data_IF_359415524678
#
_entry.id   IF_359415524678
#
_cell.length_a   1.000
_cell.length_b   1.000
_cell.length_c   1.000
_cell.angle_alpha   90.00
_cell.angle_beta   90.00
_cell.angle_gamma   90.00
#
_symmetry.space_group_name_H-M   'P 1'
#
loop_
_entity.id
_entity.type
_entity.pdbx_description
1 polymer ?
2 non-polymer ?
3 non-polymer ?
4 non-polymer ?
5 water ?
#
# COMPACT_ATOMS: atom_id res chain seq x y z
N UNK A 39 -13.32 17.09 5.94
CA UNK A 39 -14.29 16.07 6.44
C UNK A 39 -13.62 14.69 6.53
N UNK A 40 -12.93 14.31 5.46
CA UNK A 40 -12.24 13.03 5.43
C UNK A 40 -11.17 12.99 6.52
N UNK A 41 -10.34 14.03 6.56
CA UNK A 41 -9.28 14.10 7.55
C UNK A 41 -9.79 13.77 8.94
N UNK A 42 -10.83 14.46 9.37
CA UNK A 42 -11.37 14.21 10.69
C UNK A 42 -11.82 12.76 10.80
N UNK A 43 -12.51 12.27 9.79
CA UNK A 43 -13.00 10.91 9.79
C UNK A 43 -11.86 9.93 10.02
N UNK A 44 -10.83 10.06 9.20
CA UNK A 44 -9.63 9.23 9.24
C UNK A 44 -9.02 9.23 10.65
N UNK A 45 -8.64 10.40 11.15
CA UNK A 45 -8.05 10.52 12.48
C UNK A 45 -8.91 9.91 13.55
N UNK A 46 -10.22 10.11 13.46
CA UNK A 46 -11.07 9.56 14.48
C UNK A 46 -11.17 8.05 14.40
N UNK A 47 -11.23 7.51 13.19
CA UNK A 47 -11.35 6.07 13.09
C UNK A 47 -10.05 5.38 13.52
N UNK A 48 -8.91 5.99 13.22
CA UNK A 48 -7.64 5.40 13.61
C UNK A 48 -7.63 5.24 15.12
N UNK A 49 -8.25 6.18 15.82
CA UNK A 49 -8.31 6.12 17.27
C UNK A 49 -9.41 5.21 17.77
N UNK A 50 -10.63 5.40 17.29
CA UNK A 50 -11.74 4.58 17.74
C UNK A 50 -11.52 3.11 17.49
N UNK A 51 -11.05 2.77 16.30
CA UNK A 51 -10.79 1.38 15.94
C UNK A 51 -9.46 0.89 16.54
N UNK A 52 -8.76 1.79 17.23
CA UNK A 52 -7.49 1.48 17.88
C UNK A 52 -6.45 0.89 16.94
N UNK A 53 -6.19 1.61 15.87
CA UNK A 53 -5.24 1.20 14.86
C UNK A 53 -3.86 1.70 15.23
N UNK A 54 -3.72 3.02 15.38
CA UNK A 54 -2.43 3.58 15.78
C UNK A 54 -2.71 4.65 16.81
N UNK A 55 -1.74 4.91 17.68
CA UNK A 55 -1.87 5.94 18.68
C UNK A 55 -0.84 6.97 18.27
N UNK A 56 -1.27 8.20 18.06
CA UNK A 56 -0.36 9.25 17.61
C UNK A 56 0.28 10.07 18.71
N UNK A 57 -0.11 9.78 19.95
CA UNK A 57 0.41 10.54 21.08
C UNK A 57 1.87 10.29 21.48
N UNK A 58 2.71 9.89 20.54
CA UNK A 58 4.11 9.63 20.84
C UNK A 58 4.88 10.96 20.83
N UNK A 59 5.76 11.18 21.81
CA UNK A 59 6.56 12.40 21.93
C UNK A 59 7.42 12.84 20.76
N UNK A 60 7.46 12.04 19.69
CA UNK A 60 8.27 12.43 18.54
C UNK A 60 7.38 12.47 17.30
N UNK A 61 7.29 13.65 16.71
CA UNK A 61 6.46 13.87 15.53
C UNK A 61 6.79 12.97 14.36
N UNK A 62 5.76 12.38 13.78
CA UNK A 62 5.94 11.52 12.62
C UNK A 62 6.31 10.09 12.94
N UNK A 63 6.09 9.69 14.18
CA UNK A 63 6.42 8.34 14.59
C UNK A 63 5.29 7.86 15.44
N UNK A 64 4.53 6.92 14.91
CA UNK A 64 3.37 6.43 15.62
C UNK A 64 3.47 5.00 16.12
N UNK A 65 2.55 4.65 17.00
CA UNK A 65 2.51 3.33 17.61
C UNK A 65 1.43 2.46 17.02
N UNK A 66 1.77 1.23 16.68
CA UNK A 66 0.77 0.31 16.17
C UNK A 66 0.16 -0.41 17.36
N UNK A 67 -1.13 -0.16 17.60
CA UNK A 67 -1.83 -0.80 18.69
C UNK A 67 -2.25 -2.20 18.26
N UNK A 68 -2.63 -3.06 19.22
CA UNK A 68 -3.04 -4.43 18.88
C UNK A 68 -3.89 -4.60 17.63
N UNK A 69 -5.03 -3.92 17.57
CA UNK A 69 -5.90 -4.07 16.40
C UNK A 69 -5.19 -3.66 15.10
N UNK A 70 -4.62 -2.45 15.09
CA UNK A 70 -3.93 -1.99 13.91
C UNK A 70 -2.89 -3.02 13.49
N UNK A 71 -2.11 -3.49 14.46
CA UNK A 71 -1.08 -4.48 14.15
C UNK A 71 -1.64 -5.69 13.43
N UNK A 72 -2.82 -6.16 13.83
CA UNK A 72 -3.41 -7.32 13.19
C UNK A 72 -3.75 -7.07 11.72
N UNK A 73 -4.21 -5.87 11.41
CA UNK A 73 -4.56 -5.52 10.04
C UNK A 73 -3.28 -5.48 9.22
N UNK A 74 -2.26 -4.84 9.77
CA UNK A 74 -0.96 -4.73 9.12
C UNK A 74 -0.44 -6.13 8.85
N UNK A 75 -0.56 -6.98 9.85
CA UNK A 75 -0.11 -8.36 9.76
C UNK A 75 -0.80 -9.07 8.60
N UNK A 76 -2.13 -9.02 8.55
CA UNK A 76 -2.84 -9.68 7.47
C UNK A 76 -2.52 -9.07 6.11
N UNK A 77 -2.36 -7.76 6.06
CA UNK A 77 -2.03 -7.13 4.80
C UNK A 77 -0.70 -7.70 4.32
N UNK A 78 0.26 -7.85 5.23
CA UNK A 78 1.56 -8.40 4.82
C UNK A 78 1.48 -9.87 4.43
N UNK A 79 0.58 -10.63 5.06
CA UNK A 79 0.47 -12.03 4.68
C UNK A 79 0.10 -12.12 3.20
N UNK A 80 -0.87 -11.31 2.80
CA UNK A 80 -1.33 -11.27 1.43
C UNK A 80 -0.18 -10.89 0.52
N UNK A 81 0.56 -9.84 0.90
CA UNK A 81 1.69 -9.39 0.09
C UNK A 81 2.75 -10.46 -0.08
N UNK A 82 3.14 -11.11 1.02
CA UNK A 82 4.17 -12.12 0.96
C UNK A 82 3.78 -13.36 0.16
N UNK A 83 2.50 -13.75 0.15
CA UNK A 83 2.12 -14.92 -0.64
C UNK A 83 2.55 -14.68 -2.07
N UNK A 84 2.33 -13.45 -2.52
CA UNK A 84 2.68 -13.05 -3.87
C UNK A 84 4.18 -12.98 -4.05
N UNK A 85 4.81 -12.14 -3.25
CA UNK A 85 6.26 -11.97 -3.36
C UNK A 85 7.08 -13.24 -3.18
N UNK A 86 6.66 -14.14 -2.29
CA UNK A 86 7.44 -15.34 -2.07
C UNK A 86 7.45 -16.35 -3.21
N UNK A 87 6.65 -16.12 -4.25
CA UNK A 87 6.64 -17.03 -5.39
C UNK A 87 7.97 -16.97 -6.12
N UNK A 88 8.52 -15.78 -6.28
CA UNK A 88 9.77 -15.62 -7.02
C UNK A 88 10.79 -14.71 -6.38
N UNK A 89 10.53 -14.29 -5.16
CA UNK A 89 11.47 -13.41 -4.46
C UNK A 89 11.97 -14.11 -3.20
N UNK A 90 13.17 -13.74 -2.76
CA UNK A 90 13.74 -14.32 -1.55
C UNK A 90 13.83 -13.22 -0.50
N UNK A 91 13.13 -13.42 0.62
CA UNK A 91 13.16 -12.42 1.66
C UNK A 91 14.50 -12.43 2.37
N UNK A 92 15.00 -11.24 2.70
CA UNK A 92 16.26 -11.09 3.40
C UNK A 92 16.05 -10.03 4.48
N UNK A 93 17.12 -9.58 5.11
CA UNK A 93 17.02 -8.57 6.13
C UNK A 93 18.39 -7.95 6.32
N UNK A 94 18.54 -6.71 5.85
CA UNK A 94 19.79 -5.99 5.95
C UNK A 94 19.75 -5.02 7.10
N UNK A 95 20.90 -4.46 7.46
CA UNK A 95 21.01 -3.51 8.57
C UNK A 95 20.25 -2.21 8.38
N UNK A 96 20.12 -1.48 9.47
CA UNK A 96 19.43 -0.21 9.47
C UNK A 96 20.39 0.93 9.22
N UNK A 97 21.61 0.81 9.74
CA UNK A 97 22.60 1.87 9.62
C UNK A 97 23.54 1.82 8.44
N UNK A 98 23.75 2.98 7.84
CA UNK A 98 24.63 3.12 6.67
C UNK A 98 25.65 4.20 6.95
N UNK A 99 26.93 3.92 6.68
CA UNK A 99 28.03 4.86 6.90
C UNK A 99 28.11 5.87 5.76
N UNK A 100 28.51 7.11 6.06
CA UNK A 100 28.63 8.15 5.04
C UNK A 100 29.30 7.61 3.79
N UNK A 101 30.44 6.97 4.01
CA UNK A 101 31.22 6.37 2.93
C UNK A 101 30.32 5.72 1.86
N UNK A 102 29.48 4.78 2.29
CA UNK A 102 28.60 4.08 1.37
C UNK A 102 27.44 4.93 0.89
N UNK A 103 26.79 5.62 1.81
CA UNK A 103 25.65 6.46 1.48
C UNK A 103 25.94 7.48 0.39
N UNK A 104 26.94 8.32 0.62
CA UNK A 104 27.33 9.37 -0.33
C UNK A 104 28.15 8.85 -1.51
N UNK A 105 28.07 7.56 -1.76
CA UNK A 105 28.84 6.97 -2.86
C UNK A 105 28.14 7.17 -4.20
N UNK A 106 26.87 7.56 -4.18
CA UNK A 106 26.12 7.80 -5.42
C UNK A 106 26.01 9.30 -5.70
N UNK A 107 26.05 9.66 -6.99
CA UNK A 107 25.96 11.05 -7.39
C UNK A 107 24.61 11.69 -7.05
N UNK A 108 23.59 11.34 -7.82
CA UNK A 108 22.25 11.91 -7.62
C UNK A 108 21.49 11.34 -6.43
N UNK A 109 21.63 10.05 -6.17
CA UNK A 109 20.94 9.40 -5.06
C UNK A 109 21.22 10.13 -3.73
N UNK A 110 22.50 10.38 -3.45
CA UNK A 110 22.89 11.07 -2.23
C UNK A 110 22.32 12.50 -2.18
N UNK A 111 22.29 13.15 -3.35
CA UNK A 111 21.77 14.51 -3.47
C UNK A 111 20.28 14.49 -3.18
N UNK A 112 19.62 13.39 -3.57
CA UNK A 112 18.20 13.25 -3.37
C UNK A 112 17.74 13.11 -1.92
N UNK A 113 18.58 12.50 -1.08
CA UNK A 113 18.25 12.32 0.34
C UNK A 113 19.21 13.11 1.24
N UNK A 114 19.92 14.07 0.65
CA UNK A 114 20.87 14.90 1.39
C UNK A 114 20.46 15.25 2.82
N UNK A 115 19.46 16.12 2.96
CA UNK A 115 19.00 16.56 4.27
C UNK A 115 17.71 15.88 4.67
N UNK A 116 17.50 14.66 4.18
CA UNK A 116 16.31 13.91 4.51
C UNK A 116 16.70 12.71 5.35
N UNK A 117 18.00 12.62 5.65
CA UNK A 117 18.57 11.54 6.40
C UNK A 117 18.88 11.88 7.87
N UNK A 118 18.56 10.96 8.79
CA UNK A 118 18.86 11.16 10.21
C UNK A 118 20.27 10.62 10.42
N UNK A 119 21.08 11.31 11.22
CA UNK A 119 22.45 10.85 11.45
C UNK A 119 22.80 10.49 12.89
N UNK A 120 23.37 9.31 13.10
CA UNK A 120 23.80 8.94 14.44
C UNK A 120 25.26 9.36 14.42
N UNK A 121 25.68 10.11 15.43
CA UNK A 121 27.03 10.62 15.49
C UNK A 121 27.81 10.12 16.71
N UNK A 122 27.09 9.76 17.76
CA UNK A 122 27.74 9.28 18.96
C UNK A 122 27.35 7.89 19.38
N UNK A 123 28.32 7.17 19.91
CA UNK A 123 28.11 5.82 20.42
C UNK A 123 28.35 5.96 21.90
N UNK A 124 27.30 6.30 22.64
CA UNK A 124 27.45 6.50 24.07
C UNK A 124 27.87 7.93 24.26
N UNK A 125 28.93 8.16 25.01
CA UNK A 125 29.42 9.52 25.22
C UNK A 125 30.42 9.90 24.14
N UNK A 126 31.07 8.90 23.56
CA UNK A 126 32.07 9.12 22.53
C UNK A 126 31.49 9.30 21.13
N UNK A 127 32.07 10.23 20.39
CA UNK A 127 31.64 10.51 19.03
C UNK A 127 32.22 9.48 18.06
N UNK A 128 31.35 8.91 17.23
CA UNK A 128 31.78 7.91 16.26
C UNK A 128 32.75 8.53 15.25
N UNK A 129 33.77 7.76 14.89
CA UNK A 129 34.74 8.26 13.93
C UNK A 129 34.21 8.11 12.52
N UNK A 130 32.92 7.85 12.40
CA UNK A 130 32.31 7.65 11.09
C UNK A 130 30.80 7.77 11.29
N UNK A 131 30.21 8.84 10.77
CA UNK A 131 28.77 9.06 10.90
C UNK A 131 27.99 7.89 10.32
N UNK A 132 26.86 7.57 10.95
CA UNK A 132 26.01 6.50 10.47
C UNK A 132 24.60 7.04 10.24
N UNK A 133 24.06 6.77 9.06
CA UNK A 133 22.74 7.25 8.70
C UNK A 133 21.67 6.17 8.80
N UNK A 134 20.50 6.53 9.30
CA UNK A 134 19.41 5.56 9.36
C UNK A 134 18.98 5.42 7.90
N UNK A 135 18.74 4.20 7.45
CA UNK A 135 18.36 4.00 6.07
C UNK A 135 17.07 4.74 5.67
N UNK A 136 17.09 5.43 4.52
CA UNK A 136 15.95 6.17 3.97
C UNK A 136 15.30 5.18 3.02
N UNK A 137 16.17 4.32 2.50
CA UNK A 137 15.83 3.28 1.57
C UNK A 137 17.14 2.51 1.59
N UNK A 138 17.16 1.26 1.16
CA UNK A 138 18.39 0.49 1.30
C UNK A 138 19.37 0.25 0.15
N UNK A 139 19.28 1.02 -0.94
CA UNK A 139 20.20 0.81 -2.05
C UNK A 139 21.64 0.82 -1.57
N UNK A 140 22.01 1.86 -0.84
CA UNK A 140 23.38 1.98 -0.36
C UNK A 140 23.74 0.97 0.73
N UNK A 141 22.75 0.23 1.22
CA UNK A 141 23.00 -0.77 2.25
C UNK A 141 23.23 -2.12 1.62
N UNK A 142 22.40 -2.49 0.66
CA UNK A 142 22.49 -3.78 -0.01
C UNK A 142 23.42 -3.87 -1.20
N UNK A 143 23.52 -2.79 -1.96
CA UNK A 143 24.32 -2.85 -3.16
C UNK A 143 25.80 -3.17 -2.97
N UNK A 144 26.45 -2.56 -1.96
CA UNK A 144 27.85 -2.92 -1.83
C UNK A 144 27.95 -4.42 -1.54
N UNK A 145 26.95 -4.95 -0.85
CA UNK A 145 26.89 -6.37 -0.52
C UNK A 145 26.56 -7.19 -1.78
N UNK A 146 25.79 -6.61 -2.70
CA UNK A 146 25.44 -7.31 -3.94
C UNK A 146 26.69 -7.50 -4.79
N UNK A 147 27.62 -6.56 -4.66
CA UNK A 147 28.86 -6.59 -5.40
C UNK A 147 29.58 -7.91 -5.07
N UNK A 148 29.44 -8.37 -3.84
CA UNK A 148 30.09 -9.61 -3.41
C UNK A 148 29.29 -10.84 -3.81
N UNK A 149 27.98 -10.81 -3.59
CA UNK A 149 27.16 -11.96 -3.92
C UNK A 149 27.13 -12.28 -5.42
N UNK A 150 27.33 -11.29 -6.26
CA UNK A 150 27.28 -11.54 -7.70
C UNK A 150 28.65 -11.81 -8.33
N UNK A 151 28.74 -12.93 -9.04
CA UNK A 151 29.98 -13.33 -9.69
C UNK A 151 29.74 -13.84 -11.11
N UNK A 152 28.97 -14.91 -11.23
CA UNK A 152 28.70 -15.49 -12.53
C UNK A 152 27.26 -15.29 -13.02
N UNK A 153 27.09 -15.33 -14.33
CA UNK A 153 25.76 -15.19 -14.93
C UNK A 153 24.85 -16.29 -14.43
N UNK A 154 25.44 -17.34 -13.86
CA UNK A 154 24.65 -18.44 -13.35
C UNK A 154 23.96 -17.97 -12.06
N UNK A 155 24.56 -16.97 -11.44
CA UNK A 155 24.02 -16.37 -10.22
C UNK A 155 22.73 -15.59 -10.51
N UNK A 156 22.70 -14.90 -11.65
CA UNK A 156 21.55 -14.10 -12.02
C UNK A 156 20.45 -14.93 -12.67
N UNK A 157 19.19 -14.48 -12.57
CA UNK A 157 18.76 -13.26 -11.88
C UNK A 157 18.53 -13.49 -10.40
N UNK A 158 18.66 -12.43 -9.62
CA UNK A 158 18.44 -12.47 -8.17
C UNK A 158 17.30 -11.53 -7.84
N UNK A 159 16.37 -12.00 -7.02
CA UNK A 159 15.23 -11.17 -6.64
C UNK A 159 14.99 -11.21 -5.13
N UNK A 160 15.29 -10.09 -4.47
CA UNK A 160 15.15 -9.98 -3.03
C UNK A 160 14.15 -8.92 -2.58
N UNK A 161 13.74 -9.01 -1.32
CA UNK A 161 12.83 -8.04 -0.72
C UNK A 161 12.89 -8.15 0.78
N UNK A 162 12.54 -7.06 1.44
CA UNK A 162 12.50 -7.03 2.88
C UNK A 162 11.44 -6.04 3.35
N UNK A 163 10.90 -6.26 4.54
CA UNK A 163 9.90 -5.38 5.10
C UNK A 163 10.56 -4.84 6.35
N UNK A 164 11.01 -3.60 6.28
CA UNK A 164 11.72 -3.03 7.41
C UNK A 164 11.20 -1.66 7.74
N UNK A 165 11.85 -1.00 8.68
CA UNK A 165 11.44 0.34 9.03
C UNK A 165 12.47 1.30 8.46
N UNK A 166 12.02 2.33 7.74
CA UNK A 166 12.95 3.30 7.17
C UNK A 166 12.67 4.69 7.73
N UNK A 167 13.62 5.60 7.55
CA UNK A 167 13.47 6.93 8.11
C UNK A 167 13.69 8.05 7.13
N UNK A 168 12.81 9.04 7.16
CA UNK A 168 12.93 10.17 6.26
C UNK A 168 12.52 11.46 6.96
N UNK A 169 13.49 12.36 7.10
CA UNK A 169 13.27 13.65 7.73
C UNK A 169 12.75 14.60 6.64
N UNK A 170 11.43 14.74 6.57
CA UNK A 170 10.81 15.57 5.55
C UNK A 170 9.85 16.64 6.07
N UNK A 171 8.93 17.03 5.18
CA UNK A 171 7.87 18.03 5.41
C UNK A 171 7.44 18.20 6.86
N UNK A 172 7.26 19.46 7.26
CA UNK A 172 6.80 19.74 8.61
C UNK A 172 5.43 19.06 8.74
N UNK A 173 4.78 18.80 7.60
CA UNK A 173 3.45 18.20 7.61
C UNK A 173 3.38 16.70 7.70
N UNK A 174 3.25 16.24 8.94
CA UNK A 174 3.16 14.85 9.31
C UNK A 174 1.73 14.31 9.21
N UNK A 175 1.56 13.19 8.54
CA UNK A 175 0.24 12.59 8.42
C UNK A 175 0.35 11.10 8.72
N UNK A 176 -0.54 10.59 9.57
CA UNK A 176 -0.58 9.18 9.97
C UNK A 176 -0.61 8.23 8.78
N UNK A 177 0.29 7.24 8.78
CA UNK A 177 0.35 6.24 7.71
C UNK A 177 0.60 6.80 6.32
N UNK A 178 0.62 8.13 6.17
CA UNK A 178 0.78 8.70 4.84
C UNK A 178 2.08 9.45 4.65
N UNK A 179 2.48 10.19 5.66
CA UNK A 179 3.73 10.91 5.61
C UNK A 179 4.32 10.84 7.01
N UNK A 180 5.06 9.79 7.27
CA UNK A 180 5.66 9.61 8.59
C UNK A 180 7.16 9.70 8.51
N UNK A 181 7.79 9.92 9.65
CA UNK A 181 9.24 10.01 9.72
C UNK A 181 9.77 8.58 9.83
N UNK A 182 9.04 7.72 10.52
CA UNK A 182 9.43 6.33 10.60
C UNK A 182 8.42 5.50 9.81
N UNK A 183 8.80 5.09 8.61
CA UNK A 183 7.91 4.28 7.81
C UNK A 183 8.09 2.90 8.41
N UNK A 184 7.15 2.49 9.23
CA UNK A 184 7.22 1.20 9.89
C UNK A 184 6.95 -0.02 9.01
N UNK A 185 6.38 0.19 7.83
CA UNK A 185 6.08 -0.95 6.98
C UNK A 185 6.58 -0.74 5.57
N UNK A 186 7.88 -0.54 5.44
CA UNK A 186 8.49 -0.30 4.15
C UNK A 186 8.91 -1.60 3.50
N UNK A 187 8.22 -1.99 2.45
CA UNK A 187 8.58 -3.19 1.75
C UNK A 187 9.36 -2.76 0.53
N UNK A 188 10.63 -3.14 0.46
CA UNK A 188 11.44 -2.79 -0.68
C UNK A 188 11.96 -4.07 -1.32
N UNK A 189 11.81 -4.16 -2.64
CA UNK A 189 12.29 -5.31 -3.39
C UNK A 189 13.37 -4.78 -4.29
N UNK A 190 14.42 -5.58 -4.50
CA UNK A 190 15.52 -5.20 -5.36
C UNK A 190 15.86 -6.40 -6.21
N UNK A 191 15.99 -6.20 -7.52
CA UNK A 191 16.31 -7.32 -8.40
C UNK A 191 17.60 -7.06 -9.18
N UNK A 192 18.19 -8.14 -9.69
CA UNK A 192 19.43 -8.05 -10.44
C UNK A 192 19.33 -8.89 -11.70
N UNK A 193 19.72 -8.31 -12.83
CA UNK A 193 19.62 -9.03 -14.10
C UNK A 193 20.87 -8.91 -14.97
N UNK A 194 21.01 -9.85 -15.90
CA UNK A 194 22.15 -9.87 -16.81
C UNK A 194 21.99 -8.85 -17.94
N UNK A 195 20.81 -8.79 -18.53
CA UNK A 195 20.55 -7.86 -19.64
C UNK A 195 19.54 -6.80 -19.30
N UNK A 196 19.68 -5.63 -19.91
CA UNK A 196 18.75 -4.53 -19.69
C UNK A 196 17.35 -5.00 -20.07
N UNK A 197 17.29 -5.90 -21.05
CA UNK A 197 16.03 -6.43 -21.50
C UNK A 197 15.27 -7.08 -20.35
N UNK A 198 15.96 -7.90 -19.56
CA UNK A 198 15.32 -8.58 -18.45
C UNK A 198 14.87 -7.59 -17.37
N UNK A 199 15.61 -6.51 -17.19
CA UNK A 199 15.24 -5.53 -16.19
C UNK A 199 13.87 -4.97 -16.55
N UNK A 200 13.71 -4.52 -17.79
CA UNK A 200 12.45 -3.96 -18.24
C UNK A 200 11.36 -4.99 -18.05
N UNK A 201 11.71 -6.25 -18.27
CA UNK A 201 10.74 -7.31 -18.11
C UNK A 201 10.35 -7.38 -16.64
N UNK A 202 11.32 -7.22 -15.75
CA UNK A 202 11.08 -7.26 -14.32
C UNK A 202 10.14 -6.12 -13.94
N UNK A 203 10.41 -4.93 -14.45
CA UNK A 203 9.53 -3.80 -14.17
C UNK A 203 8.09 -4.20 -14.49
N UNK A 204 7.89 -4.91 -15.60
CA UNK A 204 6.54 -5.33 -15.97
C UNK A 204 5.97 -6.30 -14.96
N UNK A 205 6.81 -7.18 -14.45
CA UNK A 205 6.39 -8.16 -13.47
C UNK A 205 5.99 -7.49 -12.16
N UNK A 206 6.79 -6.53 -11.74
CA UNK A 206 6.52 -5.81 -10.51
C UNK A 206 5.14 -5.18 -10.61
N UNK A 207 4.89 -4.52 -11.74
CA UNK A 207 3.61 -3.86 -11.97
C UNK A 207 2.46 -4.87 -11.82
N UNK A 208 2.65 -6.06 -12.36
CA UNK A 208 1.61 -7.07 -12.27
C UNK A 208 1.44 -7.58 -10.84
N UNK A 209 2.54 -7.59 -10.10
CA UNK A 209 2.51 -8.05 -8.72
C UNK A 209 1.73 -7.04 -7.89
N UNK A 210 1.98 -5.76 -8.11
CA UNK A 210 1.25 -4.73 -7.39
C UNK A 210 -0.22 -4.73 -7.78
N UNK A 211 -0.51 -4.91 -9.07
CA UNK A 211 -1.90 -4.94 -9.48
C UNK A 211 -2.62 -6.02 -8.70
N UNK A 212 -2.03 -7.20 -8.66
CA UNK A 212 -2.63 -8.30 -7.93
C UNK A 212 -2.73 -8.00 -6.44
N UNK A 213 -1.68 -7.40 -5.89
CA UNK A 213 -1.71 -7.08 -4.46
C UNK A 213 -2.89 -6.17 -4.23
N UNK A 214 -2.93 -5.05 -4.93
CA UNK A 214 -4.00 -4.09 -4.79
C UNK A 214 -5.37 -4.67 -5.08
N UNK A 215 -5.51 -5.43 -6.16
CA UNK A 215 -6.81 -6.01 -6.45
C UNK A 215 -7.29 -6.82 -5.25
N UNK A 216 -6.37 -7.46 -4.53
CA UNK A 216 -6.74 -8.25 -3.36
C UNK A 216 -7.25 -7.37 -2.23
N UNK A 217 -6.83 -6.12 -2.21
CA UNK A 217 -7.26 -5.18 -1.18
C UNK A 217 -8.42 -4.34 -1.72
N UNK A 218 -8.81 -4.63 -2.96
CA UNK A 218 -9.90 -3.90 -3.58
C UNK A 218 -9.56 -2.44 -3.75
N UNK A 219 -8.27 -2.15 -3.89
CA UNK A 219 -7.81 -0.80 -4.06
C UNK A 219 -7.61 -0.51 -5.54
N UNK A 220 -8.25 0.57 -6.05
CA UNK A 220 -8.14 0.96 -7.46
C UNK A 220 -6.87 1.79 -7.62
N UNK A 221 -6.38 1.91 -8.85
CA UNK A 221 -5.14 2.63 -9.08
C UNK A 221 -4.97 3.11 -10.52
N UNK A 222 -4.12 4.13 -10.68
CA UNK A 222 -3.80 4.70 -11.96
C UNK A 222 -2.30 4.46 -12.09
N UNK A 223 -1.88 3.87 -13.20
CA UNK A 223 -0.47 3.58 -13.40
C UNK A 223 0.11 4.53 -14.44
N UNK A 224 1.20 5.20 -14.10
CA UNK A 224 1.80 6.15 -15.04
C UNK A 224 3.31 6.13 -14.93
N UNK A 225 3.97 6.84 -15.85
CA UNK A 225 5.42 6.92 -15.84
C UNK A 225 5.72 8.33 -15.36
N UNK A 226 6.25 8.45 -14.15
CA UNK A 226 6.57 9.75 -13.57
C UNK A 226 7.45 10.54 -14.53
N UNK A 227 7.40 11.87 -14.44
CA UNK A 227 8.20 12.75 -15.28
C UNK A 227 9.65 12.48 -14.92
N UNK A 228 10.57 12.69 -15.86
CA UNK A 228 11.99 12.44 -15.57
C UNK A 228 12.62 13.29 -14.49
N UNK A 229 11.89 14.25 -13.94
CA UNK A 229 12.46 15.08 -12.88
C UNK A 229 11.91 14.68 -11.52
N UNK A 230 11.01 13.70 -11.54
CA UNK A 230 10.40 13.19 -10.33
C UNK A 230 10.84 11.75 -10.11
N UNK A 231 11.52 11.17 -11.08
CA UNK A 231 11.94 9.78 -10.95
C UNK A 231 12.85 9.57 -9.77
N UNK A 232 12.90 8.32 -9.31
CA UNK A 232 13.73 7.93 -8.19
C UNK A 232 15.17 8.37 -8.47
N UNK A 233 15.80 9.06 -7.50
CA UNK A 233 17.17 9.54 -7.62
C UNK A 233 18.16 8.53 -8.19
N UNK A 234 18.56 8.76 -9.44
CA UNK A 234 19.51 7.85 -10.06
C UNK A 234 18.93 6.78 -10.96
N UNK A 235 17.62 6.67 -11.04
CA UNK A 235 17.01 5.64 -11.87
C UNK A 235 16.91 6.06 -13.32
N UNK A 236 16.54 5.11 -14.18
CA UNK A 236 16.35 5.38 -15.59
C UNK A 236 14.95 5.93 -15.72
N UNK A 237 14.02 5.35 -14.99
CA UNK A 237 12.64 5.81 -15.01
C UNK A 237 11.83 5.18 -13.90
N UNK A 238 10.76 5.85 -13.51
CA UNK A 238 9.91 5.38 -12.43
C UNK A 238 8.47 5.21 -12.86
N UNK A 239 7.89 4.09 -12.48
CA UNK A 239 6.50 3.84 -12.79
C UNK A 239 5.84 3.94 -11.42
N UNK A 240 4.73 4.65 -11.34
CA UNK A 240 4.06 4.81 -10.05
C UNK A 240 2.59 4.45 -10.05
N UNK A 241 2.12 3.97 -8.91
CA UNK A 241 0.72 3.65 -8.74
C UNK A 241 0.17 4.76 -7.87
N UNK A 242 -0.96 5.33 -8.29
CA UNK A 242 -1.60 6.39 -7.53
C UNK A 242 -3.03 5.98 -7.32
N UNK A 243 -3.57 6.32 -6.16
CA UNK A 243 -4.96 6.00 -5.87
C UNK A 243 -5.58 7.30 -5.39
N UNK A 244 -6.90 7.35 -5.36
CA UNK A 244 -7.61 8.56 -4.97
C UNK A 244 -8.22 8.49 -3.58
N UNK A 245 -7.90 9.48 -2.75
CA UNK A 245 -8.45 9.53 -1.40
C UNK A 245 -9.80 10.21 -1.38
N UNK A 246 -10.68 9.83 -0.45
CA UNK A 246 -12.01 10.40 -0.33
C UNK A 246 -12.07 11.93 -0.29
N UNK A 247 -10.92 12.59 -0.22
CA UNK A 247 -10.92 14.04 -0.18
C UNK A 247 -10.50 14.61 -1.52
N UNK A 248 -10.54 13.76 -2.54
CA UNK A 248 -10.19 14.21 -3.87
C UNK A 248 -8.70 14.34 -4.11
N UNK A 249 -7.90 14.11 -3.08
CA UNK A 249 -6.45 14.17 -3.23
C UNK A 249 -5.91 12.80 -3.62
N UNK A 250 -4.78 12.82 -4.30
CA UNK A 250 -4.14 11.60 -4.79
C UNK A 250 -3.06 11.11 -3.84
N UNK A 251 -2.88 9.79 -3.79
CA UNK A 251 -1.87 9.18 -2.92
C UNK A 251 -1.02 8.17 -3.66
N UNK A 252 0.29 8.38 -3.68
CA UNK A 252 1.20 7.45 -4.33
C UNK A 252 1.32 6.20 -3.44
N UNK A 253 0.84 5.06 -3.93
CA UNK A 253 0.87 3.86 -3.12
C UNK A 253 1.80 2.78 -3.60
N UNK A 254 2.73 3.13 -4.48
CA UNK A 254 3.67 2.15 -4.97
C UNK A 254 4.53 2.68 -6.09
N UNK A 255 5.79 2.28 -6.13
CA UNK A 255 6.67 2.71 -7.19
C UNK A 255 7.58 1.58 -7.62
N UNK A 256 7.89 1.56 -8.91
CA UNK A 256 8.78 0.58 -9.50
C UNK A 256 9.82 1.41 -10.21
N UNK A 257 11.08 1.06 -10.05
CA UNK A 257 12.16 1.81 -10.68
C UNK A 257 13.08 0.92 -11.49
N UNK A 258 13.47 1.39 -12.65
CA UNK A 258 14.40 0.65 -13.47
C UNK A 258 15.67 1.43 -13.24
N UNK A 259 16.62 0.81 -12.56
CA UNK A 259 17.86 1.47 -12.23
C UNK A 259 18.93 1.35 -13.30
N UNK A 260 18.61 0.65 -14.38
CA UNK A 260 19.59 0.47 -15.43
C UNK A 260 20.86 -0.06 -14.81
N UNK A 261 22.00 0.53 -15.13
CA UNK A 261 23.25 0.06 -14.55
C UNK A 261 23.97 1.17 -13.82
N UNK A 262 23.29 2.29 -13.57
CA UNK A 262 23.97 3.38 -12.89
C UNK A 262 24.46 2.97 -11.51
N UNK A 263 23.64 2.20 -10.79
CA UNK A 263 24.06 1.74 -9.46
C UNK A 263 25.13 0.68 -9.56
N UNK A 264 24.99 -0.21 -10.53
CA UNK A 264 25.97 -1.27 -10.74
C UNK A 264 27.36 -0.68 -10.89
N UNK A 265 27.46 0.37 -11.70
CA UNK A 265 28.75 1.01 -11.94
C UNK A 265 29.27 1.69 -10.68
N UNK A 266 28.36 2.22 -9.88
CA UNK A 266 28.74 2.92 -8.67
C UNK A 266 29.34 1.98 -7.60
N UNK A 267 28.70 0.84 -7.40
CA UNK A 267 29.14 -0.11 -6.39
C UNK A 267 29.93 -1.29 -6.92
N UNK A 268 30.22 -1.28 -8.21
CA UNK A 268 31.00 -2.35 -8.85
C UNK A 268 30.33 -3.70 -8.82
N UNK A 269 29.09 -3.78 -9.29
CA UNK A 269 28.39 -5.05 -9.31
C UNK A 269 28.53 -5.63 -10.71
N UNK A 270 29.57 -6.45 -10.90
CA UNK A 270 29.85 -7.05 -12.20
C UNK A 270 29.61 -8.55 -12.19
N UNK A 271 29.45 -9.12 -13.38
CA UNK A 271 29.25 -10.55 -13.49
C UNK A 271 29.96 -11.12 -14.70
N UNK A 272 30.43 -12.36 -14.57
CA UNK A 272 31.14 -13.03 -15.65
C UNK A 272 30.17 -13.63 -16.66
N UNK A 273 30.32 -13.22 -17.92
CA UNK A 273 29.46 -13.71 -19.00
C UNK A 273 29.90 -15.10 -19.40
N UNK A 274 29.06 -15.84 -20.15
CA UNK A 274 29.43 -17.19 -20.57
C UNK A 274 30.68 -17.22 -21.48
N UNK A 275 31.10 -16.06 -21.95
CA UNK A 275 32.28 -15.99 -22.81
C UNK A 275 33.54 -15.75 -21.97
N UNK A 276 33.39 -15.01 -20.88
CA UNK A 276 34.53 -14.71 -20.02
C UNK A 276 34.71 -13.22 -19.85
N UNK A 277 33.70 -12.47 -20.29
CA UNK A 277 33.74 -11.01 -20.18
C UNK A 277 33.14 -10.57 -18.86
N UNK A 278 33.41 -9.32 -18.49
CA UNK A 278 32.88 -8.77 -17.25
C UNK A 278 32.07 -7.51 -17.49
N UNK A 279 30.75 -7.67 -17.50
CA UNK A 279 29.83 -6.57 -17.71
C UNK A 279 29.09 -6.24 -16.41
N UNK A 280 28.55 -5.02 -16.34
CA UNK A 280 27.80 -4.62 -15.17
C UNK A 280 26.40 -5.24 -15.22
N UNK A 281 25.67 -5.18 -14.12
CA UNK A 281 24.34 -5.77 -14.07
C UNK A 281 23.24 -4.74 -14.27
N UNK A 282 22.04 -5.22 -14.56
CA UNK A 282 20.88 -4.35 -14.73
C UNK A 282 19.97 -4.57 -13.54
N UNK A 283 19.68 -3.49 -12.82
CA UNK A 283 18.86 -3.57 -11.63
C UNK A 283 17.55 -2.81 -11.68
N UNK A 284 16.60 -3.27 -10.86
CA UNK A 284 15.32 -2.60 -10.71
C UNK A 284 14.98 -2.75 -9.23
N UNK A 285 14.08 -1.92 -8.74
CA UNK A 285 13.67 -2.00 -7.35
C UNK A 285 12.29 -1.40 -7.25
N UNK A 286 11.48 -1.87 -6.31
CA UNK A 286 10.13 -1.36 -6.15
C UNK A 286 9.65 -1.50 -4.72
N UNK A 287 8.82 -0.57 -4.27
CA UNK A 287 8.36 -0.61 -2.90
C UNK A 287 6.99 -0.04 -2.58
N UNK A 288 6.53 -0.36 -1.38
CA UNK A 288 5.24 0.06 -0.85
C UNK A 288 5.50 0.44 0.59
N UNK A 289 4.58 1.18 1.20
CA UNK A 289 4.74 1.57 2.58
C UNK A 289 3.43 1.38 3.32
N UNK A 290 3.30 2.03 4.46
CA UNK A 290 2.09 1.96 5.27
C UNK A 290 0.93 2.60 4.53
N UNK A 291 1.23 3.34 3.47
CA UNK A 291 0.19 4.00 2.69
C UNK A 291 -0.82 2.98 2.21
N UNK A 292 -0.35 1.79 1.92
CA UNK A 292 -1.24 0.74 1.46
C UNK A 292 -2.30 0.47 2.52
N UNK A 293 -1.94 0.59 3.79
CA UNK A 293 -2.91 0.33 4.84
C UNK A 293 -3.82 1.53 5.01
N UNK A 294 -3.24 2.73 4.87
CA UNK A 294 -4.02 3.94 4.98
C UNK A 294 -5.14 3.88 3.93
N UNK A 295 -4.78 3.56 2.69
CA UNK A 295 -5.77 3.52 1.65
C UNK A 295 -6.81 2.43 1.82
N UNK A 296 -6.43 1.28 2.35
CA UNK A 296 -7.43 0.23 2.51
C UNK A 296 -8.45 0.72 3.54
N UNK A 297 -7.97 1.51 4.49
CA UNK A 297 -8.85 2.06 5.51
C UNK A 297 -9.69 3.16 4.90
N UNK A 298 -9.03 4.09 4.22
CA UNK A 298 -9.70 5.23 3.59
C UNK A 298 -10.68 4.90 2.48
N UNK A 299 -10.23 4.14 1.50
CA UNK A 299 -11.09 3.79 0.37
C UNK A 299 -12.35 3.03 0.69
N UNK A 300 -12.26 1.98 1.50
CA UNK A 300 -13.45 1.22 1.84
C UNK A 300 -14.04 1.82 3.10
N UNK A 301 -13.56 3.02 3.42
CA UNK A 301 -14.04 3.73 4.58
C UNK A 301 -15.56 3.73 4.61
N UNK A 302 -16.14 4.27 5.67
CA UNK A 302 -17.58 4.21 5.79
C UNK A 302 -18.06 5.12 6.91
N UNK A 303 -19.37 5.24 7.07
CA UNK A 303 -19.93 6.09 8.11
C UNK A 303 -19.99 5.31 9.41
N UNK A 304 -20.13 3.99 9.29
CA UNK A 304 -20.19 3.12 10.45
C UNK A 304 -18.78 2.82 10.96
N UNK A 305 -17.78 3.22 10.19
CA UNK A 305 -16.40 2.98 10.60
C UNK A 305 -15.58 2.28 9.54
N UNK A 306 -14.90 1.21 9.93
CA UNK A 306 -14.08 0.48 8.99
C UNK A 306 -14.87 -0.59 8.26
N UNK A 307 -14.50 -0.80 7.01
CA UNK A 307 -15.08 -1.84 6.18
C UNK A 307 -13.84 -2.37 5.49
N UNK A 308 -13.52 -3.64 5.75
CA UNK A 308 -12.29 -4.20 5.20
C UNK A 308 -12.44 -5.47 4.40
N UNK A 309 -11.52 -5.68 3.44
CA UNK A 309 -11.55 -6.89 2.62
C UNK A 309 -11.40 -8.04 3.60
N UNK A 310 -12.27 -9.05 3.49
CA UNK A 310 -12.22 -10.21 4.38
C UNK A 310 -10.83 -10.73 4.78
N UNK A 311 -9.89 -10.75 3.83
CA UNK A 311 -8.56 -11.24 4.14
C UNK A 311 -7.64 -10.26 4.86
N UNK A 312 -8.18 -9.09 5.21
CA UNK A 312 -7.39 -8.09 5.91
C UNK A 312 -7.89 -7.85 7.32
N UNK A 313 -9.19 -8.04 7.53
CA UNK A 313 -9.80 -7.80 8.84
C UNK A 313 -9.22 -8.70 9.92
N UNK A 314 -9.22 -8.20 11.15
CA UNK A 314 -8.70 -8.94 12.29
C UNK A 314 -9.53 -10.20 12.51
N UNK A 315 -10.81 -10.12 12.16
CA UNK A 315 -11.70 -11.26 12.27
C UNK A 315 -12.52 -11.26 11.00
N UNK A 316 -12.75 -12.42 10.43
CA UNK A 316 -13.55 -12.50 9.22
C UNK A 316 -15.00 -12.75 9.62
N UNK A 317 -15.19 -13.42 10.75
CA UNK A 317 -16.51 -13.73 11.23
C UNK A 317 -16.60 -13.58 12.74
N UNK A 318 -17.52 -12.75 13.20
CA UNK A 318 -17.71 -12.58 14.64
C UNK A 318 -19.08 -13.15 15.01
N UNK A 319 -19.08 -14.18 15.86
CA UNK A 319 -20.33 -14.81 16.29
C UNK A 319 -20.89 -14.09 17.51
N UNK A 320 -22.12 -13.60 17.38
CA UNK A 320 -22.76 -12.89 18.48
C UNK A 320 -24.02 -13.63 18.93
N UNK A 321 -23.97 -14.23 20.13
CA UNK A 321 -25.14 -14.95 20.62
C UNK A 321 -26.17 -14.00 21.23
N UNK A 322 -27.44 -14.17 20.87
CA UNK A 322 -28.51 -13.34 21.39
C UNK A 322 -29.20 -14.14 22.49
N UNK A 323 -29.18 -13.63 23.71
CA UNK A 323 -29.76 -14.34 24.84
C UNK A 323 -30.43 -13.46 25.90
N UNK A 324 -31.59 -13.92 26.39
CA UNK A 324 -32.32 -13.21 27.42
C UNK A 324 -32.75 -14.18 28.51
N UNK A 325 -31.88 -15.11 28.88
CA UNK A 325 -32.22 -16.09 29.92
C UNK A 325 -33.38 -16.97 29.43
N UNK A 326 -33.18 -17.63 28.29
CA UNK A 326 -34.19 -18.52 27.70
C UNK A 326 -33.51 -19.47 26.72
N UNK A 327 -33.07 -20.62 27.22
CA UNK A 327 -32.39 -21.63 26.40
C UNK A 327 -30.94 -21.21 26.17
N UNK A 328 -30.46 -20.33 27.03
CA UNK A 328 -29.10 -19.81 26.96
C UNK A 328 -28.06 -20.91 26.82
N UNK A 329 -28.07 -21.85 27.76
CA UNK A 329 -27.13 -22.96 27.76
C UNK A 329 -27.06 -23.65 26.41
N UNK A 330 -28.17 -23.65 25.69
CA UNK A 330 -28.24 -24.28 24.38
C UNK A 330 -27.79 -23.35 23.26
N UNK A 331 -27.99 -22.06 23.47
CA UNK A 331 -27.59 -21.07 22.48
C UNK A 331 -26.07 -20.97 22.52
N UNK A 332 -25.53 -20.81 23.72
CA UNK A 332 -24.10 -20.72 23.90
C UNK A 332 -23.37 -21.91 23.33
N UNK A 333 -23.83 -23.12 23.66
CA UNK A 333 -23.18 -24.32 23.14
C UNK A 333 -23.35 -24.47 21.63
N UNK A 334 -24.25 -23.67 21.07
CA UNK A 334 -24.47 -23.72 19.63
C UNK A 334 -23.44 -22.80 18.97
N UNK A 335 -23.10 -21.72 19.67
CA UNK A 335 -22.12 -20.77 19.18
C UNK A 335 -20.72 -21.35 19.27
N UNK A 336 -20.40 -21.91 20.44
CA UNK A 336 -19.09 -22.50 20.66
C UNK A 336 -18.86 -23.58 19.61
N UNK A 337 -19.86 -24.42 19.40
CA UNK A 337 -19.76 -25.48 18.43
C UNK A 337 -19.43 -24.83 17.09
N UNK A 338 -20.14 -23.76 16.77
CA UNK A 338 -19.92 -23.05 15.51
C UNK A 338 -18.51 -22.47 15.40
N UNK A 339 -18.05 -21.79 16.44
CA UNK A 339 -16.71 -21.21 16.40
C UNK A 339 -15.68 -22.27 16.06
N UNK A 340 -15.58 -23.28 16.91
CA UNK A 340 -14.62 -24.37 16.69
C UNK A 340 -14.72 -24.87 15.26
N UNK A 341 -15.95 -25.10 14.81
CA UNK A 341 -16.19 -25.60 13.47
C UNK A 341 -15.62 -24.68 12.41
N UNK A 342 -15.67 -23.38 12.65
CA UNK A 342 -15.13 -22.42 11.70
C UNK A 342 -13.61 -22.35 11.79
N UNK A 343 -13.07 -22.37 13.00
CA UNK A 343 -11.63 -22.33 13.17
C UNK A 343 -10.99 -23.45 12.36
N UNK A 344 -11.53 -24.65 12.53
CA UNK A 344 -11.03 -25.83 11.84
C UNK A 344 -11.22 -25.72 10.33
N UNK A 345 -12.11 -24.83 9.90
CA UNK A 345 -12.35 -24.66 8.47
C UNK A 345 -11.36 -23.66 7.87
N UNK A 346 -10.61 -22.99 8.74
CA UNK A 346 -9.64 -22.01 8.28
C UNK A 346 -10.06 -20.57 8.47
N UNK A 347 -11.14 -20.34 9.20
CA UNK A 347 -11.62 -18.98 9.42
C UNK A 347 -10.96 -18.29 10.59
N UNK A 348 -10.88 -16.97 10.51
CA UNK A 348 -10.35 -16.15 11.58
C UNK A 348 -11.63 -15.70 12.28
N UNK A 349 -12.15 -16.53 13.16
CA UNK A 349 -13.40 -16.25 13.84
C UNK A 349 -13.25 -15.82 15.31
N UNK A 350 -14.25 -15.10 15.80
CA UNK A 350 -14.26 -14.64 17.18
C UNK A 350 -15.67 -14.73 17.77
N UNK A 351 -15.82 -15.45 18.88
CA UNK A 351 -17.11 -15.58 19.55
C UNK A 351 -17.22 -14.52 20.63
N UNK A 352 -18.06 -13.52 20.41
CA UNK A 352 -18.21 -12.45 21.39
C UNK A 352 -19.26 -12.82 22.44
N UNK A 353 -18.83 -13.52 23.48
CA UNK A 353 -19.73 -13.95 24.54
C UNK A 353 -19.71 -12.99 25.72
N UNK A 354 -19.25 -11.77 25.49
CA UNK A 354 -19.22 -10.78 26.56
C UNK A 354 -20.63 -10.55 27.08
N UNK A 355 -20.72 -9.93 28.26
CA UNK A 355 -22.02 -9.68 28.86
C UNK A 355 -22.49 -8.24 28.65
N UNK A 356 -22.78 -7.91 27.41
CA UNK A 356 -23.26 -6.58 27.08
C UNK A 356 -24.39 -6.71 26.07
N UNK A 357 -25.10 -5.62 25.83
CA UNK A 357 -26.20 -5.65 24.89
C UNK A 357 -25.73 -5.87 23.46
N UNK A 358 -26.32 -6.86 22.80
CA UNK A 358 -25.97 -7.20 21.43
C UNK A 358 -25.84 -5.99 20.53
N UNK A 359 -26.54 -4.91 20.86
CA UNK A 359 -26.46 -3.72 20.04
C UNK A 359 -25.04 -3.19 20.03
N UNK A 360 -24.51 -2.94 21.23
CA UNK A 360 -23.16 -2.43 21.38
C UNK A 360 -22.17 -3.34 20.64
N UNK A 361 -22.36 -4.66 20.76
CA UNK A 361 -21.48 -5.58 20.07
C UNK A 361 -21.51 -5.30 18.57
N UNK A 362 -22.72 -5.23 18.01
CA UNK A 362 -22.88 -4.97 16.58
C UNK A 362 -22.07 -3.75 16.17
N UNK A 363 -22.25 -2.66 16.90
CA UNK A 363 -21.55 -1.42 16.61
C UNK A 363 -20.04 -1.61 16.60
N UNK A 364 -19.52 -2.20 17.66
CA UNK A 364 -18.08 -2.43 17.79
C UNK A 364 -17.47 -3.17 16.62
N UNK A 365 -17.90 -4.40 16.39
CA UNK A 365 -17.35 -5.19 15.31
C UNK A 365 -17.64 -4.60 13.94
N UNK A 366 -18.59 -3.67 13.91
CA UNK A 366 -18.92 -3.03 12.65
C UNK A 366 -17.96 -1.88 12.41
N UNK A 367 -17.67 -1.11 13.44
CA UNK A 367 -16.77 0.02 13.27
C UNK A 367 -15.34 -0.49 13.15
N UNK A 368 -15.12 -1.75 13.53
CA UNK A 368 -13.80 -2.35 13.45
C UNK A 368 -13.56 -3.03 12.12
N UNK A 369 -14.58 -3.09 11.28
CA UNK A 369 -14.42 -3.70 9.98
C UNK A 369 -14.65 -5.19 9.82
N UNK A 370 -15.18 -5.87 10.83
CA UNK A 370 -15.42 -7.30 10.66
C UNK A 370 -16.44 -7.49 9.55
N UNK A 371 -16.10 -8.28 8.52
CA UNK A 371 -16.95 -8.58 7.37
C UNK A 371 -18.31 -9.21 7.65
N UNK A 372 -18.29 -10.34 8.33
CA UNK A 372 -19.51 -11.07 8.62
C UNK A 372 -19.82 -11.21 10.09
N UNK A 373 -21.09 -11.04 10.42
CA UNK A 373 -21.54 -11.17 11.80
C UNK A 373 -22.54 -12.30 11.78
N UNK A 374 -22.33 -13.31 12.60
CA UNK A 374 -23.26 -14.42 12.67
C UNK A 374 -23.99 -14.34 13.99
N UNK A 375 -25.30 -14.15 13.93
CA UNK A 375 -26.13 -14.03 15.12
C UNK A 375 -26.95 -15.30 15.34
N UNK A 376 -27.01 -15.73 16.58
CA UNK A 376 -27.77 -16.94 16.92
C UNK A 376 -28.67 -16.70 18.12
N UNK A 377 -29.96 -16.94 17.91
CA UNK A 377 -30.94 -16.75 18.97
C UNK A 377 -31.77 -18.00 19.18
N UNK A 378 -32.57 -18.05 20.25
CA UNK A 378 -33.42 -19.21 20.55
C UNK A 378 -34.19 -19.69 19.34
N UNK A 379 -34.91 -18.77 18.70
CA UNK A 379 -35.71 -19.09 17.52
C UNK A 379 -34.91 -19.86 16.49
N UNK A 380 -34.18 -19.12 15.65
CA UNK A 380 -33.37 -19.70 14.59
C UNK A 380 -32.65 -20.96 15.01
N UNK A 381 -32.17 -20.98 16.25
CA UNK A 381 -31.47 -22.14 16.77
C UNK A 381 -32.37 -23.36 16.72
N UNK A 382 -33.58 -23.23 17.25
CA UNK A 382 -34.56 -24.32 17.25
C UNK A 382 -35.09 -24.55 15.84
N UNK A 383 -34.27 -24.25 14.84
CA UNK A 383 -34.65 -24.43 13.44
C UNK A 383 -33.42 -24.83 12.63
N UNK A 384 -32.25 -24.78 13.26
CA UNK A 384 -31.01 -25.14 12.60
C UNK A 384 -30.49 -24.08 11.64
N UNK A 385 -30.78 -22.82 11.94
CA UNK A 385 -30.33 -21.71 11.10
C UNK A 385 -29.87 -20.52 11.94
N UNK A 386 -29.22 -19.57 11.27
CA UNK A 386 -28.72 -18.37 11.93
C UNK A 386 -28.80 -17.18 10.99
N UNK A 387 -28.57 -15.99 11.53
CA UNK A 387 -28.60 -14.78 10.73
C UNK A 387 -27.19 -14.31 10.41
N UNK A 388 -26.90 -14.10 9.13
CA UNK A 388 -25.58 -13.65 8.69
C UNK A 388 -25.68 -12.24 8.14
N UNK A 389 -24.98 -11.30 8.76
CA UNK A 389 -25.02 -9.91 8.32
C UNK A 389 -23.73 -9.46 7.62
N UNK A 390 -23.86 -8.80 6.48
CA UNK A 390 -22.72 -8.30 5.72
C UNK A 390 -22.36 -6.92 6.23
N UNK A 391 -21.10 -6.54 6.13
CA UNK A 391 -20.66 -5.25 6.61
C UNK A 391 -20.70 -4.20 5.51
N UNK A 392 -20.36 -4.60 4.29
CA UNK A 392 -20.35 -3.69 3.16
C UNK A 392 -21.75 -3.23 2.80
N UNK A 393 -22.70 -4.15 2.83
CA UNK A 393 -24.08 -3.85 2.48
C UNK A 393 -25.03 -3.65 3.64
N UNK A 394 -24.98 -4.55 4.61
CA UNK A 394 -25.88 -4.44 5.74
C UNK A 394 -26.93 -5.51 5.58
N UNK A 395 -26.87 -6.19 4.44
CA UNK A 395 -27.80 -7.26 4.14
C UNK A 395 -27.70 -8.42 5.12
N UNK A 396 -28.81 -8.75 5.76
CA UNK A 396 -28.84 -9.86 6.68
C UNK A 396 -29.58 -10.95 5.93
N UNK A 397 -29.08 -12.17 5.99
CA UNK A 397 -29.74 -13.28 5.33
C UNK A 397 -29.90 -14.37 6.37
N UNK A 398 -30.53 -15.48 5.98
CA UNK A 398 -30.71 -16.59 6.90
C UNK A 398 -30.10 -17.81 6.24
N UNK A 399 -29.26 -18.52 6.98
CA UNK A 399 -28.60 -19.69 6.43
C UNK A 399 -28.62 -20.87 7.38
N UNK A 400 -28.52 -22.07 6.80
CA UNK A 400 -28.53 -23.31 7.56
C UNK A 400 -27.17 -23.51 8.18
N UNK A 401 -27.13 -23.55 9.51
CA UNK A 401 -25.88 -23.77 10.21
C UNK A 401 -25.22 -25.04 9.69
N UNK A 402 -25.97 -25.83 8.95
CA UNK A 402 -25.46 -27.10 8.40
C UNK A 402 -24.37 -26.98 7.34
N UNK A 403 -24.49 -25.99 6.46
CA UNK A 403 -23.46 -25.83 5.44
C UNK A 403 -22.93 -24.41 5.43
N UNK A 404 -23.13 -23.73 6.56
CA UNK A 404 -22.71 -22.34 6.72
C UNK A 404 -21.29 -22.02 6.28
N UNK A 405 -20.38 -22.98 6.40
CA UNK A 405 -19.01 -22.73 5.99
C UNK A 405 -18.95 -22.19 4.57
N UNK A 406 -19.56 -22.89 3.63
CA UNK A 406 -19.57 -22.46 2.24
C UNK A 406 -20.32 -21.16 2.04
N UNK A 407 -21.40 -20.99 2.80
CA UNK A 407 -22.19 -19.77 2.70
C UNK A 407 -21.28 -18.59 3.00
N UNK A 408 -20.49 -18.72 4.08
CA UNK A 408 -19.58 -17.67 4.50
C UNK A 408 -18.48 -17.42 3.48
N UNK A 409 -17.86 -18.48 2.97
CA UNK A 409 -16.80 -18.31 1.98
C UNK A 409 -17.31 -17.53 0.78
N UNK A 410 -18.49 -17.90 0.29
CA UNK A 410 -19.07 -17.23 -0.86
C UNK A 410 -19.32 -15.76 -0.56
N UNK A 411 -19.91 -15.48 0.61
CA UNK A 411 -20.19 -14.12 1.00
C UNK A 411 -18.93 -13.28 1.01
N UNK A 412 -17.83 -13.86 1.51
CA UNK A 412 -16.56 -13.16 1.57
C UNK A 412 -16.06 -12.81 0.17
N UNK A 413 -16.14 -13.76 -0.77
CA UNK A 413 -15.70 -13.49 -2.13
C UNK A 413 -16.52 -12.33 -2.67
N UNK A 414 -17.82 -12.38 -2.38
CA UNK A 414 -18.74 -11.37 -2.85
C UNK A 414 -18.40 -9.99 -2.31
N UNK A 415 -18.20 -9.90 -1.00
CA UNK A 415 -17.87 -8.63 -0.37
C UNK A 415 -16.67 -7.92 -1.00
N UNK A 416 -15.61 -8.68 -1.32
CA UNK A 416 -14.42 -8.08 -1.91
C UNK A 416 -14.76 -7.52 -3.28
N UNK A 417 -15.38 -8.35 -4.12
CA UNK A 417 -15.77 -7.94 -5.46
C UNK A 417 -16.61 -6.68 -5.42
N UNK A 418 -17.56 -6.64 -4.49
CA UNK A 418 -18.39 -5.46 -4.36
C UNK A 418 -17.51 -4.28 -4.01
N UNK A 419 -16.75 -4.40 -2.93
CA UNK A 419 -15.88 -3.31 -2.48
C UNK A 419 -14.90 -2.87 -3.55
N UNK A 420 -14.32 -3.82 -4.28
CA UNK A 420 -13.37 -3.49 -5.32
C UNK A 420 -14.09 -2.74 -6.45
N UNK A 421 -15.26 -3.25 -6.83
CA UNK A 421 -16.05 -2.64 -7.89
C UNK A 421 -16.40 -1.21 -7.52
N UNK A 422 -17.15 -1.05 -6.44
CA UNK A 422 -17.56 0.27 -5.99
C UNK A 422 -16.36 1.20 -6.05
N UNK A 423 -15.26 0.74 -5.44
CA UNK A 423 -14.03 1.49 -5.39
C UNK A 423 -13.58 1.97 -6.77
N UNK A 424 -13.59 1.08 -7.75
CA UNK A 424 -13.18 1.48 -9.09
C UNK A 424 -14.12 2.50 -9.73
N UNK A 425 -15.41 2.31 -9.52
CA UNK A 425 -16.38 3.24 -10.07
C UNK A 425 -16.08 4.62 -9.48
N UNK A 426 -16.04 4.69 -8.16
CA UNK A 426 -15.78 5.97 -7.49
C UNK A 426 -14.51 6.66 -8.00
N UNK A 427 -13.48 5.90 -8.35
CA UNK A 427 -12.28 6.56 -8.81
C UNK A 427 -12.39 7.04 -10.24
N UNK A 428 -12.83 6.16 -11.13
CA UNK A 428 -12.96 6.53 -12.53
C UNK A 428 -13.90 7.71 -12.74
N UNK A 429 -14.96 7.77 -11.94
CA UNK A 429 -15.90 8.87 -12.05
C UNK A 429 -15.26 10.18 -11.62
N UNK A 430 -14.01 10.12 -11.18
CA UNK A 430 -13.30 11.32 -10.74
C UNK A 430 -12.12 11.68 -11.62
N UNK A 431 -11.97 10.94 -12.72
CA UNK A 431 -10.91 11.23 -13.68
C UNK A 431 -11.60 11.94 -14.83
N UNK A 432 -11.34 13.24 -14.95
CA UNK A 432 -11.98 14.05 -15.99
C UNK A 432 -11.00 14.63 -17.01
N UNK A 433 -11.42 14.66 -18.27
CA UNK A 433 -10.60 15.19 -19.34
C UNK A 433 -10.65 16.71 -19.41
N UNK A 434 -9.58 17.31 -19.91
CA UNK A 434 -9.51 18.76 -20.04
C UNK A 434 -8.75 19.12 -21.30
N UNK A 435 -9.30 20.05 -22.06
CA UNK A 435 -8.68 20.50 -23.30
C UNK A 435 -8.03 21.85 -23.09
N UNK A 436 -8.56 22.62 -22.14
CA UNK A 436 -8.02 23.94 -21.85
C UNK A 436 -7.37 23.97 -20.48
N UNK A 437 -6.24 24.68 -20.38
CA UNK A 437 -5.55 24.78 -19.11
C UNK A 437 -6.44 25.46 -18.09
N UNK A 438 -7.38 26.27 -18.58
CA UNK A 438 -8.30 26.99 -17.73
C UNK A 438 -9.41 26.07 -17.27
N UNK A 439 -9.80 25.15 -18.13
CA UNK A 439 -10.86 24.19 -17.80
C UNK A 439 -10.36 23.27 -16.69
N UNK A 440 -9.05 23.02 -16.69
CA UNK A 440 -8.43 22.17 -15.68
C UNK A 440 -8.59 22.82 -14.33
N UNK A 441 -8.19 24.09 -14.23
CA UNK A 441 -8.30 24.82 -12.98
C UNK A 441 -9.72 24.79 -12.42
N UNK A 442 -10.70 24.92 -13.31
CA UNK A 442 -12.08 24.92 -12.86
C UNK A 442 -12.48 23.56 -12.29
N UNK A 443 -12.08 22.49 -12.96
CA UNK A 443 -12.43 21.15 -12.52
C UNK A 443 -11.72 20.77 -11.21
N UNK A 444 -10.41 21.00 -11.15
CA UNK A 444 -9.66 20.67 -9.94
C UNK A 444 -10.27 21.37 -8.74
N UNK A 445 -10.26 22.69 -8.78
CA UNK A 445 -10.79 23.50 -7.70
C UNK A 445 -12.24 23.21 -7.30
N UNK A 446 -13.05 22.78 -8.26
CA UNK A 446 -14.46 22.50 -7.98
C UNK A 446 -14.79 21.06 -7.63
N UNK A 447 -14.29 20.11 -8.42
CA UNK A 447 -14.58 18.70 -8.18
C UNK A 447 -13.41 17.87 -7.67
N UNK A 448 -12.23 18.46 -7.62
CA UNK A 448 -11.02 17.75 -7.18
C UNK A 448 -10.80 16.57 -8.12
N UNK A 449 -10.33 15.45 -7.59
CA UNK A 449 -10.10 14.29 -8.44
C UNK A 449 -8.91 14.41 -9.37
N UNK A 450 -8.86 13.51 -10.35
CA UNK A 450 -7.78 13.47 -11.33
C UNK A 450 -8.19 14.12 -12.64
N UNK A 451 -7.23 14.76 -13.30
CA UNK A 451 -7.48 15.41 -14.56
C UNK A 451 -6.62 14.87 -15.67
N UNK A 452 -7.28 14.33 -16.69
CA UNK A 452 -6.63 13.75 -17.85
C UNK A 452 -6.38 14.83 -18.90
N UNK A 453 -5.31 14.70 -19.66
CA UNK A 453 -5.02 15.70 -20.68
C UNK A 453 -3.86 15.28 -21.57
N UNK A 454 -3.81 15.83 -22.78
CA UNK A 454 -2.74 15.51 -23.69
C UNK A 454 -1.64 16.49 -23.37
N UNK A 455 -0.39 16.04 -23.36
CA UNK A 455 0.73 16.89 -23.00
C UNK A 455 1.95 16.65 -23.86
N UNK A 456 2.70 17.73 -24.14
CA UNK A 456 3.89 17.62 -24.97
C UNK A 456 5.02 16.86 -24.31
N UNK A 457 5.03 16.85 -22.98
CA UNK A 457 6.06 16.14 -22.26
C UNK A 457 7.37 16.89 -22.06
N UNK A 458 7.31 18.21 -22.04
CA UNK A 458 8.51 19.00 -21.85
C UNK A 458 8.60 19.52 -20.43
N UNK A 459 9.80 19.58 -19.89
CA UNK A 459 9.99 20.07 -18.52
C UNK A 459 9.25 21.39 -18.30
N UNK A 460 9.77 22.44 -18.92
CA UNK A 460 9.24 23.78 -18.79
C UNK A 460 7.74 23.85 -18.96
N UNK A 461 7.19 23.11 -19.92
CA UNK A 461 5.74 23.15 -20.13
C UNK A 461 5.03 22.50 -18.95
N UNK A 462 5.57 21.38 -18.48
CA UNK A 462 4.98 20.66 -17.37
C UNK A 462 5.05 21.50 -16.10
N UNK A 463 6.23 22.05 -15.83
CA UNK A 463 6.43 22.89 -14.65
C UNK A 463 5.43 24.03 -14.68
N UNK A 464 5.30 24.64 -15.85
CA UNK A 464 4.39 25.76 -16.04
C UNK A 464 2.96 25.32 -15.75
N UNK A 465 2.59 24.14 -16.22
CA UNK A 465 1.24 23.62 -15.98
C UNK A 465 1.00 23.52 -14.48
N UNK A 466 1.97 22.94 -13.78
CA UNK A 466 1.86 22.77 -12.33
C UNK A 466 1.73 24.10 -11.62
N UNK A 467 2.61 25.03 -11.96
CA UNK A 467 2.58 26.35 -11.34
C UNK A 467 1.26 27.06 -11.58
N UNK A 468 0.80 27.07 -12.82
CA UNK A 468 -0.45 27.76 -13.17
C UNK A 468 -1.69 27.13 -12.55
N UNK A 469 -1.72 25.80 -12.49
CA UNK A 469 -2.89 25.14 -11.93
C UNK A 469 -2.70 24.79 -10.46
N UNK A 470 -1.49 25.02 -9.94
CA UNK A 470 -1.16 24.73 -8.54
C UNK A 470 -1.60 23.29 -8.33
N UNK A 471 -0.96 22.39 -9.08
CA UNK A 471 -1.29 20.99 -9.05
C UNK A 471 -0.02 20.22 -9.38
N UNK A 472 -0.07 18.89 -9.34
CA UNK A 472 1.10 18.09 -9.66
C UNK A 472 0.82 17.08 -10.78
N UNK A 473 1.76 16.98 -11.72
CA UNK A 473 1.62 16.04 -12.82
C UNK A 473 2.04 14.66 -12.34
N UNK A 474 1.07 13.77 -12.19
CA UNK A 474 1.34 12.42 -11.73
C UNK A 474 2.29 11.66 -12.66
N UNK A 475 1.99 11.67 -13.96
CA UNK A 475 2.83 10.97 -14.90
C UNK A 475 2.18 10.85 -16.27
N UNK A 476 2.80 10.09 -17.16
CA UNK A 476 2.26 9.93 -18.50
C UNK A 476 1.89 8.51 -18.88
N UNK A 477 1.22 8.40 -20.03
CA UNK A 477 0.80 7.12 -20.59
C UNK A 477 0.83 7.33 -22.09
N UNK A 478 1.76 6.68 -22.77
CA UNK A 478 1.89 6.83 -24.21
C UNK A 478 0.66 6.39 -24.97
N UNK A 479 0.28 7.19 -25.96
CA UNK A 479 -0.88 6.88 -26.79
C UNK A 479 -0.85 7.76 -28.04
N UNK A 480 -1.98 7.79 -28.76
CA UNK A 480 -2.07 8.60 -29.96
C UNK A 480 -1.71 10.04 -29.66
N UNK A 481 -1.25 10.76 -30.68
CA UNK A 481 -0.87 12.15 -30.49
C UNK A 481 -2.05 13.09 -30.28
N UNK A 482 -1.73 14.38 -30.25
CA UNK A 482 -2.72 15.41 -30.05
C UNK A 482 -1.92 16.68 -29.84
N UNK A 483 -2.50 17.65 -29.14
CA UNK A 483 -1.83 18.90 -28.89
C UNK A 483 -1.78 19.19 -27.39
N UNK A 484 -0.61 19.62 -26.93
CA UNK A 484 -0.42 19.92 -25.51
C UNK A 484 -1.42 20.96 -25.03
N UNK A 485 -2.19 20.57 -24.02
CA UNK A 485 -3.21 21.42 -23.41
C UNK A 485 -2.69 22.82 -23.08
N UNK A 486 -1.37 22.93 -22.91
CA UNK A 486 -0.76 24.20 -22.56
C UNK A 486 -0.11 24.96 -23.72
N UNK A 487 0.86 24.33 -24.37
CA UNK A 487 1.58 24.99 -25.46
C UNK A 487 1.08 24.65 -26.88
N UNK A 488 0.03 23.84 -26.97
CA UNK A 488 -0.51 23.48 -28.27
C UNK A 488 0.37 22.65 -29.19
N UNK A 489 1.64 22.46 -28.84
CA UNK A 489 2.53 21.66 -29.68
C UNK A 489 2.08 20.20 -29.73
N UNK A 490 2.79 19.37 -30.49
CA UNK A 490 2.41 17.96 -30.59
C UNK A 490 2.51 17.27 -29.25
N UNK A 491 1.41 16.65 -28.85
CA UNK A 491 1.33 15.94 -27.58
C UNK A 491 1.37 14.42 -27.74
N UNK A 492 2.52 13.81 -27.48
CA UNK A 492 2.72 12.36 -27.58
C UNK A 492 2.14 11.60 -26.37
N UNK A 493 1.99 12.30 -25.26
CA UNK A 493 1.52 11.65 -24.04
C UNK A 493 0.18 12.05 -23.47
N UNK A 494 -0.47 11.06 -22.85
CA UNK A 494 -1.73 11.24 -22.15
C UNK A 494 -1.19 11.42 -20.73
N UNK A 495 -1.46 12.56 -20.13
CA UNK A 495 -0.95 12.82 -18.80
C UNK A 495 -2.07 13.07 -17.80
N UNK A 496 -1.73 12.94 -16.52
CA UNK A 496 -2.71 13.15 -15.47
C UNK A 496 -2.10 14.09 -14.45
N UNK A 497 -2.95 14.81 -13.75
CA UNK A 497 -2.49 15.72 -12.72
C UNK A 497 -3.54 15.74 -11.63
N UNK A 498 -3.16 16.24 -10.46
CA UNK A 498 -4.09 16.30 -9.35
C UNK A 498 -3.41 16.93 -8.15
N UNK A 499 -4.19 17.15 -7.09
CA UNK A 499 -3.65 17.69 -5.84
C UNK A 499 -3.24 16.40 -5.09
N UNK A 500 -2.00 16.35 -4.63
CA UNK A 500 -1.52 15.14 -3.99
C UNK A 500 -1.11 15.24 -2.53
N UNK A 501 -0.92 14.06 -1.93
CA UNK A 501 -0.48 13.93 -0.55
C UNK A 501 1.05 13.87 -0.52
X LIG B 1 3.38 21.43 -23.75
X LIG C 1 5.82 17.68 -9.32
X LIG D 1 14.03 2.37 -3.19
X LIG D 1 12.73 2.67 -3.80
X LIG D 1 11.91 1.41 -3.98
X LIG D 1 12.15 0.27 -2.63
X LIG D 1 11.98 3.58 -2.87
X LIG D 1 12.39 4.02 -1.82
X LIG D 1 11.04 4.30 -3.56
X LIG D 1 10.22 5.56 -3.00
X LIG D 1 11.15 6.58 -2.47
X LIG D 1 9.34 5.95 -4.15
X LIG D 1 9.28 5.03 -1.81
X LIG D 1 8.52 3.82 -1.93
X LIG D 1 7.06 4.04 -1.56
X LIG D 1 6.92 4.37 -0.16
X LIG D 1 6.37 5.17 -2.30
X LIG D 1 5.82 4.68 -3.53
X LIG D 1 5.32 5.67 -1.32
X LIG D 1 4.06 5.05 -1.51
X LIG D 1 5.89 5.32 0.03
X LIG D 1 6.44 6.45 0.82
X LIG D 1 7.49 7.31 0.51
X LIG D 1 7.74 8.21 1.44
X LIG D 1 6.81 7.94 2.44
X LIG D 1 6.53 8.53 3.72
X LIG D 1 7.21 9.56 4.21
X LIG D 1 5.52 8.01 4.48
X LIG D 1 4.81 6.95 3.99
X LIG D 1 4.99 6.31 2.80
X LIG D 1 6.01 6.86 2.07
#
# INVERSE_FOLDING_TARGET
MGSSHHHHHHSSGLVPRGSHMQKPIKKDPNRYHGEKMTEFSEWFHNILEEAEIIDQRYPVKGMHVWMPHGFMIRKNTLKILRRILDRDHEEVLFPLLVPEDELAKEAIHVKGFEDEVYWVTHGGLSKLQRKLALRPTSETVMYPMFALWVRSHTDLPMRFYQVVNTFRYETKHTRPLIRVREITTFKEAHTIHATASEAEEQVERAVEIYKEFFNSLGIPYLITRRPPWDKFPGSEYTVAFDTLMPDGKTLQIGTVHNLGQTFARTFEIKFETPEGDHEYVHQTCYGLSDRVIASVIAIHGDESGLCLPPDVAAHQVVIVPIIFKKAAEEVMEACRELRSRLEAAGFRVHLDDRDIRAGRKYYEWEMRGVPLRVEIGPRDLEKGAAVISRRDTGEKVTADLQGIEETLRELMKDILENLRTRAWERMESEIREAETLEEASRIVDEKRGIISFMWCGEEECGMDVEEKVRVDILGIQEEGSGTCINCGREAPYRAYLARTY
ZN ZN
MG MG
5CA N CA CB SG C O N3S S O1S O2S O5' C5' C4' O4' C3' O3' C2' O2' C1' N9 C8 N7 C5 C6 N6 N1 C2 N3 C4
#
